data_IF_684582789443
#
_entry.id   IF_684582789443
#
_cell.length_a   1.000
_cell.length_b   1.000
_cell.length_c   1.000
_cell.angle_alpha   90.00
_cell.angle_beta   90.00
_cell.angle_gamma   90.00
#
_symmetry.space_group_name_H-M   'P 1'
#
loop_
_entity.id
_entity.type
_entity.pdbx_description
1 polymer ?
#
# COMPACT_ATOMS: atom_id res chain seq x y z
N UNK A 1 8.75 -9.53 -24.45
CA UNK A 1 8.38 -8.12 -23.22
C UNK A 1 7.35 -7.57 -23.21
N UNK A 2 5.93 -7.61 -22.28
CA UNK A 2 5.14 -7.17 -22.29
C UNK A 2 5.31 -6.54 -20.73
N UNK A 3 6.05 -5.36 -21.02
CA UNK A 3 5.77 -4.00 -20.36
C UNK A 3 4.68 -3.57 -20.25
N UNK A 4 4.61 -3.11 -19.05
CA UNK A 4 3.05 -1.97 -18.92
C UNK A 4 2.97 -1.47 -20.28
N UNK A 5 1.56 -1.00 -20.70
CA UNK A 5 1.16 -0.94 -21.93
C UNK A 5 1.28 1.63 -21.99
N UNK A 6 1.41 1.44 -20.54
CA UNK A 6 1.93 2.85 -20.28
C UNK A 6 3.70 3.30 -20.46
N UNK A 7 3.42 4.13 -20.72
CA UNK A 7 4.89 5.12 -20.88
C UNK A 7 5.65 5.11 -19.62
N UNK A 8 6.98 5.28 -18.94
CA UNK A 8 7.57 5.66 -17.46
C UNK A 8 6.62 6.88 -17.00
N UNK A 9 6.16 7.44 -18.22
CA UNK A 9 6.23 9.05 -17.07
C UNK A 9 4.48 9.58 -17.34
N UNK A 10 3.81 8.24 -17.94
CA UNK A 10 2.51 7.81 -17.51
C UNK A 10 2.31 7.13 -16.12
N UNK A 11 2.91 6.37 -15.88
CA UNK A 11 2.93 5.48 -14.59
C UNK A 11 3.32 6.42 -13.80
N UNK A 12 3.78 7.31 -13.93
CA UNK A 12 4.62 8.31 -12.78
C UNK A 12 3.42 9.26 -12.56
N UNK A 13 3.10 9.26 -13.69
CA UNK A 13 1.69 10.99 -13.46
C UNK A 13 0.11 9.90 -12.56
N UNK A 14 0.01 8.42 -13.42
CA UNK A 14 -0.85 8.20 -12.44
C UNK A 14 -0.42 7.69 -11.43
N UNK A 15 0.76 7.06 -10.86
CA UNK A 15 1.28 7.78 -9.52
C UNK A 15 0.73 8.55 -8.94
N UNK A 16 1.38 9.43 -9.05
CA UNK A 16 0.69 11.19 -8.38
C UNK A 16 -1.06 11.21 -8.03
N UNK A 17 -1.93 10.62 -9.79
CA UNK A 17 -3.02 10.81 -9.05
C UNK A 17 -4.01 9.91 -8.25
N UNK A 18 -2.63 8.75 -8.00
CA UNK A 18 -3.78 7.40 -7.11
C UNK A 18 -2.88 7.93 -5.61
N UNK A 19 -1.57 8.78 -5.37
CA UNK A 19 -1.36 8.99 -4.21
C UNK A 19 -1.95 10.04 -3.52
N UNK A 20 -2.23 10.88 -4.21
CA UNK A 20 -3.01 11.94 -3.79
C UNK A 20 -4.41 11.60 -3.19
N UNK A 21 -5.31 10.54 -3.75
CA UNK A 21 -6.20 9.78 -3.18
C UNK A 21 -5.81 8.72 -1.87
N UNK A 22 -4.85 7.94 -2.26
CA UNK A 22 -4.07 7.58 -1.11
C UNK A 22 -3.74 8.23 0.46
N UNK A 23 -3.38 9.20 0.30
CA UNK A 23 -2.83 10.56 1.08
C UNK A 23 -3.67 11.34 1.93
N UNK A 24 -5.09 11.21 1.34
CA UNK A 24 -6.33 11.71 1.38
C UNK A 24 -7.47 11.00 2.18
N UNK A 25 -7.23 10.05 1.71
CA UNK A 25 -8.47 8.86 2.39
C UNK A 25 -7.51 7.84 3.20
N UNK A 26 -7.24 6.87 2.91
CA UNK A 26 -6.08 5.79 3.08
C UNK A 26 -5.49 5.98 4.34
N UNK A 27 -4.94 7.36 4.39
CA UNK A 27 -4.47 7.77 5.91
C UNK A 27 -5.26 8.45 6.72
N UNK A 28 -6.53 8.77 6.37
CA UNK A 28 -7.23 9.22 7.56
C UNK A 28 -7.13 8.83 8.54
N UNK A 29 -7.29 9.66 9.46
CA UNK A 29 -7.54 9.35 11.06
C UNK A 29 -6.03 9.13 11.65
N UNK A 30 -4.93 8.93 10.98
CA UNK A 30 -3.60 8.55 11.57
C UNK A 30 -3.24 9.69 11.39
N UNK A 31 -2.12 9.73 12.80
CA UNK A 31 -1.32 10.71 13.54
C UNK A 31 0.01 10.71 12.50
N UNK A 32 1.05 9.87 12.84
CA UNK A 32 1.90 9.39 12.25
C UNK A 32 2.10 8.18 11.34
N UNK A 33 2.55 8.53 10.04
CA UNK A 33 2.39 7.36 9.16
C UNK A 33 3.84 6.68 8.68
N UNK A 34 4.07 5.79 8.69
CA UNK A 34 5.30 5.09 7.92
C UNK A 34 5.35 4.90 6.44
N UNK A 35 5.39 5.47 5.54
CA UNK A 35 5.75 4.38 4.13
C UNK A 35 6.85 3.73 3.94
N UNK A 36 6.68 2.04 3.24
CA UNK A 36 7.71 1.42 3.11
C UNK A 36 7.64 1.50 1.57
N UNK A 37 8.60 1.75 0.66
CA UNK A 37 8.39 2.06 -0.80
C UNK A 37 9.57 1.56 -1.07
N UNK A 38 9.52 0.70 -2.42
CA UNK A 38 10.61 0.07 -2.74
C UNK A 38 11.28 1.16 -4.03
N UNK A 39 12.65 1.38 -3.96
CA UNK A 39 13.03 2.47 -4.48
C UNK A 39 13.62 2.67 -5.42
N UNK A 40 12.34 2.82 -6.27
CA UNK A 40 11.86 2.85 -8.11
C UNK A 40 11.17 3.95 -8.20
N UNK A 41 10.74 4.53 -9.70
CA UNK A 41 10.34 5.73 -9.98
C UNK A 41 8.88 5.66 -9.49
N UNK A 42 7.88 4.81 -9.61
CA UNK A 42 6.92 4.45 -9.91
C UNK A 42 6.48 4.38 -7.82
N UNK A 43 6.92 3.21 -7.18
CA UNK A 43 6.64 3.54 -5.56
C UNK A 43 7.05 4.72 -5.19
N UNK A 44 8.07 5.69 -5.48
CA UNK A 44 8.54 6.80 -5.03
C UNK A 44 7.55 7.76 -5.43
N UNK A 45 7.05 7.58 -6.58
CA UNK A 45 6.07 8.50 -7.21
C UNK A 45 4.93 8.32 -6.18
N UNK A 46 4.02 7.43 -5.98
CA UNK A 46 2.70 7.15 -4.98
C UNK A 46 3.20 7.63 -3.90
N UNK A 47 4.43 7.07 -3.21
CA UNK A 47 4.76 7.57 -1.88
C UNK A 47 4.86 8.83 -1.40
N UNK A 48 5.39 9.90 -2.38
CA UNK A 48 5.41 10.91 -2.54
C UNK A 48 4.07 12.23 -2.35
N UNK A 49 3.41 11.37 -3.25
CA UNK A 49 2.22 11.87 -3.73
C UNK A 49 0.91 12.25 -2.30
N UNK A 50 1.20 10.70 -1.99
CA UNK A 50 0.30 9.99 -0.70
C UNK A 50 0.59 11.35 0.38
N UNK A 51 2.04 11.42 0.68
CA UNK A 51 3.04 11.99 1.86
C UNK A 51 2.36 14.22 1.20
N UNK A 52 2.70 14.54 0.73
CA UNK A 52 1.98 15.54 0.17
C UNK A 52 0.74 15.78 0.58
N UNK A 53 -0.51 14.73 -0.11
CA UNK A 53 -1.82 15.04 -0.07
C UNK A 53 -2.57 15.07 1.35
N UNK A 54 -1.65 14.20 1.96
CA UNK A 54 -1.55 14.20 3.75
C UNK A 54 -1.18 15.32 4.51
N UNK A 55 -0.41 16.23 4.19
CA UNK A 55 -0.21 17.14 4.59
C UNK A 55 -0.95 18.34 4.31
N UNK A 56 -1.02 18.52 2.95
CA UNK A 56 -1.97 19.33 2.57
C UNK A 56 -3.37 19.26 3.10
N UNK A 57 -4.04 17.74 3.61
CA UNK A 57 -5.68 17.58 3.45
C UNK A 57 -5.49 17.90 5.46
N UNK A 58 -4.38 17.27 6.41
CA UNK A 58 -4.80 17.03 7.45
C UNK A 58 -3.59 17.85 8.70
N UNK A 59 -2.58 18.75 7.64
CA UNK A 59 -1.64 19.94 8.58
C UNK A 59 -0.09 18.77 8.10
N UNK A 60 0.63 20.09 7.97
CA UNK A 60 2.06 19.70 8.13
C UNK A 60 2.71 19.92 9.54
N UNK A 61 3.77 19.01 10.20
CA UNK A 61 4.01 19.10 11.29
C UNK A 61 5.28 17.94 11.50
N UNK A 62 6.19 17.93 12.20
CA UNK A 62 7.29 17.47 12.80
C UNK A 62 7.06 15.56 12.51
N UNK A 63 7.62 14.56 11.97
CA UNK A 63 7.92 13.43 12.41
C UNK A 63 6.25 12.58 11.70
N UNK A 64 5.08 13.75 11.37
CA UNK A 64 3.81 12.73 10.74
C UNK A 64 4.06 11.79 9.58
N UNK A 65 4.80 11.75 8.70
CA UNK A 65 5.46 10.72 8.11
C UNK A 65 6.75 11.25 7.67
N UNK A 66 7.20 9.34 7.56
CA UNK A 66 8.07 8.88 6.88
C UNK A 66 8.43 8.09 6.18
N UNK A 67 9.17 7.89 4.59
CA UNK A 67 9.34 7.24 3.70
C UNK A 67 11.00 6.24 4.31
N UNK A 68 10.35 5.43 4.17
CA UNK A 68 11.65 4.17 4.32
C UNK A 68 11.77 3.52 3.18
N UNK A 69 12.89 3.02 2.74
CA UNK A 69 13.36 2.72 1.16
C UNK A 69 12.97 1.15 1.86
N UNK A 70 12.55 0.34 0.84
CA UNK A 70 12.58 -1.31 0.84
C UNK A 70 13.84 -2.39 0.67
N UNK A 71 14.85 -2.12 1.10
CA UNK A 71 16.26 -2.77 0.83
C UNK A 71 16.69 -4.31 1.75
N UNK A 72 18.09 -4.20 1.45
CA UNK A 72 18.34 -5.67 2.29
C UNK A 72 17.59 -6.06 4.01
N UNK A 73 18.47 -5.09 4.65
CA UNK A 73 17.55 -4.84 6.12
C UNK A 73 16.39 -4.51 6.36
N UNK A 74 15.19 -4.81 5.83
CA UNK A 74 13.86 -4.52 6.23
C UNK A 74 13.89 -5.07 7.72
N UNK A 75 14.56 -5.79 8.20
CA UNK A 75 14.34 -5.73 9.96
C UNK A 75 14.43 -4.61 10.59
N UNK A 76 15.69 -3.97 10.28
CA UNK A 76 16.20 -3.01 10.94
C UNK A 76 15.20 -1.45 10.40
N UNK A 77 14.71 -1.41 9.54
CA UNK A 77 13.43 -0.25 8.97
C UNK A 77 12.32 -0.85 10.02
N UNK A 78 11.82 -2.11 9.94
CA UNK A 78 11.08 -2.28 10.74
C UNK A 78 11.24 -1.90 12.65
N UNK A 79 12.37 -2.35 13.24
CA UNK A 79 12.57 -1.75 14.40
C UNK A 79 12.37 -0.20 14.75
N UNK A 80 12.89 0.16 13.96
CA UNK A 80 12.77 1.98 13.56
C UNK A 80 11.18 2.35 13.37
N UNK A 81 10.40 2.05 12.89
CA UNK A 81 9.43 2.13 12.67
C UNK A 81 7.93 1.81 13.95
N UNK A 82 9.08 0.79 14.78
CA UNK A 82 8.51 0.92 15.87
C UNK A 82 8.69 1.53 17.32
N UNK A 83 9.99 1.78 16.75
CA UNK A 83 10.85 2.93 18.35
C UNK A 83 10.42 4.58 17.84
N UNK A 84 9.67 4.88 16.88
CA UNK A 84 9.37 6.03 16.23
C UNK A 84 7.75 6.28 16.76
N UNK A 85 7.19 5.03 17.02
CA UNK A 85 6.08 5.00 17.53
C UNK A 85 4.57 5.42 16.26
N UNK A 86 5.11 4.91 15.20
CA UNK A 86 4.10 5.01 13.76
C UNK A 86 2.49 4.62 14.07
N UNK A 87 1.82 5.47 13.79
CA UNK A 87 0.21 4.95 13.61
C UNK A 87 -0.09 3.92 13.14
N UNK A 88 0.42 4.22 11.89
CA UNK A 88 -0.09 2.94 10.49
C UNK A 88 1.54 3.19 9.43
N UNK A 89 1.58 1.76 8.65
CA UNK A 89 2.43 1.22 8.21
C UNK A 89 1.45 1.15 6.65
N UNK A 90 2.36 1.93 5.78
CA UNK A 90 2.13 1.99 4.44
C UNK A 90 2.84 1.02 3.45
N UNK A 91 2.18 -0.51 2.76
CA UNK A 91 3.54 -0.76 2.13
C UNK A 91 3.04 -0.65 0.83
N UNK A 92 4.02 0.47 0.15
CA UNK A 92 3.91 0.85 -0.93
C UNK A 92 4.39 0.12 -2.01
N UNK A 93 4.47 -1.31 -2.86
CA UNK A 93 5.24 -2.45 -3.82
C UNK A 93 4.25 -2.34 -5.20
N UNK A 94 4.63 -2.98 -5.75
CA UNK A 94 4.20 -3.30 -7.28
C UNK A 94 4.48 -2.58 -8.35
N UNK A 95 5.91 -1.04 -8.48
CA UNK A 95 5.82 -0.80 -9.70
C UNK A 95 6.06 -0.77 -10.69
N UNK A 96 7.72 -1.29 -10.14
CA UNK A 96 8.47 -1.97 -11.41
C UNK A 96 9.02 -3.48 -11.17
N UNK A 97 8.63 -4.21 -10.45
CA UNK A 97 8.37 -5.52 -10.40
C UNK A 97 7.75 -6.54 -10.57
N UNK A 98 8.40 -7.75 -10.45
CA UNK A 98 7.15 -8.90 -11.09
C UNK A 98 5.88 -9.15 -9.74
N UNK A 99 5.18 -9.54 -10.25
CA UNK A 99 4.21 -9.78 -9.11
C UNK A 99 5.07 -10.85 -7.93
N UNK A 100 5.31 -11.84 -8.72
CA UNK A 100 6.29 -13.35 -7.77
C UNK A 100 6.61 -12.15 -6.61
N UNK A 101 7.86 -11.16 -7.28
CA UNK A 101 8.53 -10.67 -6.57
C UNK A 101 8.03 -9.58 -5.39
N UNK A 102 6.98 -8.87 -6.19
CA UNK A 102 6.31 -8.03 -4.43
C UNK A 102 5.45 -8.92 -3.74
N UNK A 103 5.09 -9.78 -4.27
CA UNK A 103 4.51 -11.43 -2.87
C UNK A 103 5.45 -11.91 -2.22
N UNK A 104 6.78 -11.66 -2.50
CA UNK A 104 8.06 -11.93 -1.55
C UNK A 104 8.53 -10.68 -0.73
N UNK A 105 8.57 -10.11 -1.33
CA UNK A 105 8.92 -8.76 -0.28
C UNK A 105 7.68 -8.03 0.58
N UNK A 106 6.32 -8.19 -0.12
CA UNK A 106 5.18 -8.06 0.98
C UNK A 106 5.20 -9.01 2.12
N UNK A 107 5.55 -10.18 2.09
CA UNK A 107 5.84 -11.42 2.66
C UNK A 107 6.90 -10.78 3.62
N UNK A 108 8.15 -10.59 3.33
CA UNK A 108 9.30 -10.60 4.32
C UNK A 108 9.22 -9.07 4.94
N UNK A 109 8.77 -8.14 4.17
CA UNK A 109 8.01 -7.10 5.32
C UNK A 109 6.92 -7.35 6.45
N UNK A 110 5.94 -7.95 6.30
CA UNK A 110 5.10 -8.18 7.36
C UNK A 110 5.84 -9.05 8.33
N UNK A 111 6.42 -10.47 7.89
CA UNK A 111 7.44 -11.19 8.63
C UNK A 111 8.23 -10.18 10.00
N UNK A 112 9.42 -8.63 9.03
CA UNK A 112 9.90 -8.05 9.74
C UNK A 112 9.02 -7.43 10.90
N UNK A 113 7.96 -6.61 10.47
CA UNK A 113 7.39 -5.87 11.32
C UNK A 113 6.32 -6.27 12.52
N UNK A 114 5.61 -7.78 11.87
CA UNK A 114 5.76 -8.91 12.93
C UNK A 114 6.45 -9.11 13.91
N UNK A 115 7.94 -9.35 13.77
CA UNK A 115 9.23 -9.70 14.57
C UNK A 115 9.36 -8.35 15.29
N UNK A 116 9.57 -7.29 14.68
CA UNK A 116 9.62 -6.14 15.65
C UNK A 116 8.63 -5.52 16.96
N UNK A 117 7.53 -6.44 16.37
CA UNK A 117 6.62 -6.23 17.67
C UNK A 117 5.79 -5.04 17.00
N UNK A 118 5.26 -4.50 15.75
CA UNK A 118 4.48 -3.45 14.71
C UNK A 118 3.27 -4.15 15.34
N UNK A 119 2.33 -3.05 15.74
CA UNK A 119 0.80 -4.19 16.43
C UNK A 119 -0.33 -2.64 16.19
N UNK A 120 -0.02 -1.69 15.41
CA UNK A 120 -1.20 -0.84 14.91
C UNK A 120 -1.19 -0.87 13.26
N UNK A 121 -2.38 0.18 12.69
CA UNK A 121 -2.86 0.02 11.39
C UNK A 121 -1.47 -0.48 10.32
N UNK A 122 -2.28 -0.92 9.23
CA UNK A 122 -1.62 -1.14 7.76
C UNK A 122 -2.44 -1.28 6.94
N UNK A 123 -1.20 -0.80 5.85
CA UNK A 123 -2.15 -0.41 5.10
C UNK A 123 -2.04 -0.68 3.55
N UNK A 124 -2.40 -1.07 2.96
CA UNK A 124 -1.89 -2.06 1.57
C UNK A 124 -2.38 -1.44 0.34
N UNK A 125 -1.07 -1.43 -0.70
CA UNK A 125 -0.98 -1.00 -1.73
C UNK A 125 -1.62 -1.72 -3.01
N UNK A 126 -2.86 -1.75 -3.72
CA UNK A 126 -3.53 -2.45 -4.64
C UNK A 126 -2.67 -3.38 -5.16
N UNK A 127 -1.46 -3.13 -5.59
CA UNK A 127 -0.60 -4.18 -6.31
C UNK A 127 -0.22 -5.46 -5.17
N UNK A 128 0.50 -5.08 -4.47
CA UNK A 128 0.41 -5.85 -3.33
C UNK A 128 -0.36 -7.19 -2.94
N UNK A 129 -1.60 -6.25 -2.89
CA UNK A 129 -2.83 -7.17 -2.34
C UNK A 129 -3.06 -7.86 -3.76
N UNK A 130 -3.11 -7.56 -4.80
CA UNK A 130 -2.98 -8.78 -6.17
C UNK A 130 -1.83 -9.88 -6.38
N UNK A 131 -1.09 -9.50 -5.60
CA UNK A 131 0.61 -10.32 -5.67
C UNK A 131 0.65 -11.09 -5.19
N UNK A 132 -0.67 -11.21 -3.62
CA UNK A 132 -0.45 -12.16 -2.81
C UNK A 132 -1.74 -12.44 -2.88
N UNK A 133 -2.82 -13.04 -4.13
CA UNK A 133 -3.69 -13.40 -4.25
C UNK A 133 -5.04 -13.01 -3.32
N UNK A 134 -4.71 -11.40 -2.83
CA UNK A 134 -5.55 -10.93 -2.14
C UNK A 134 -5.68 -11.82 -0.49
N UNK A 135 -4.36 -11.29 -0.18
CA UNK A 135 -3.68 -12.15 0.87
C UNK A 135 -3.53 -14.09 1.20
N UNK A 136 -4.53 -13.89 0.00
CA UNK A 136 -4.61 -16.08 0.54
C UNK A 136 -3.03 -16.41 0.79
N UNK A 137 -2.46 -15.72 -0.39
CA UNK A 137 -0.77 -16.71 -0.60
C UNK A 137 0.19 -16.55 1.25
N UNK A 138 -0.59 -15.36 1.69
CA UNK A 138 0.01 -14.78 2.79
C UNK A 138 -0.65 -15.79 4.04
N UNK A 139 -1.88 -15.80 4.55
CA UNK A 139 -2.87 -16.33 5.30
C UNK A 139 -2.89 -17.73 5.26
N UNK A 140 -1.90 -18.60 4.52
CA UNK A 140 -2.00 -19.47 4.71
C UNK A 140 -0.68 -20.30 5.88
N UNK A 141 0.14 -19.30 6.04
CA UNK A 141 0.86 -19.26 6.92
C UNK A 141 0.37 -18.65 8.47
N UNK A 142 0.10 -19.42 9.10
CA UNK A 142 -0.62 -19.62 10.88
C UNK A 142 -0.24 -18.33 11.69
N UNK A 143 1.49 -18.21 11.65
CA UNK A 143 1.96 -17.06 12.27
C UNK A 143 1.08 -15.45 11.70
N UNK A 144 1.31 -15.60 10.51
CA UNK A 144 0.67 -14.10 9.48
C UNK A 144 -0.21 -13.88 9.53
N UNK A 145 -0.73 -14.56 9.42
CA UNK A 145 -2.77 -15.18 9.87
C UNK A 145 -3.08 -14.25 11.21
N UNK A 146 -2.39 -15.61 12.02
CA UNK A 146 -2.50 -14.88 13.82
C UNK A 146 -2.01 -13.23 13.58
N UNK A 147 -0.91 -12.55 13.11
CA UNK A 147 -0.56 -11.54 12.94
C UNK A 147 -1.24 -10.24 12.51
N UNK A 148 -1.61 -10.72 11.34
CA UNK A 148 -2.87 -10.11 10.85
C UNK A 148 -3.93 -9.56 11.52
N UNK A 149 -4.51 -10.88 12.28
CA UNK A 149 -5.92 -10.76 12.52
C UNK A 149 -5.57 -9.70 14.34
N UNK A 150 -3.92 -9.65 14.41
CA UNK A 150 -4.27 -9.13 15.65
C UNK A 150 -4.47 -7.73 15.76
N UNK A 151 -3.87 -7.01 14.14
CA UNK A 151 -3.68 -5.84 14.19
C UNK A 151 -5.29 -5.02 13.97
N UNK A 152 -5.33 -4.28 14.67
CA UNK A 152 -6.41 -3.49 15.04
C UNK A 152 -7.44 -3.00 13.64
N UNK A 153 -6.33 -2.84 12.56
CA UNK A 153 -7.08 -2.52 11.35
C UNK A 153 -6.19 -2.27 10.07
N UNK A 154 -6.41 -3.09 9.40
CA UNK A 154 -5.71 -3.85 7.78
C UNK A 154 -6.88 -2.24 6.66
N UNK A 155 -6.39 -1.55 5.81
CA UNK A 155 -6.89 -0.70 4.90
C UNK A 155 -6.34 -1.21 3.03
N UNK A 156 -7.08 -0.96 2.55
CA UNK A 156 -6.62 -0.81 0.98
C UNK A 156 -7.30 -0.23 0.70
N UNK A 157 -6.94 0.28 -0.72
CA UNK A 157 -7.74 0.78 -2.04
C UNK A 157 -7.94 -0.02 -3.09
N UNK A 158 -9.53 0.11 -3.69
CA UNK A 158 -9.43 -0.27 -4.76
C UNK A 158 -10.00 0.34 -6.19
N UNK A 159 -10.22 0.56 -7.62
CA UNK A 159 -10.44 1.10 -8.38
C UNK A 159 -11.12 0.32 -9.43
N UNK A 160 -12.04 1.46 -9.94
CA UNK A 160 -12.89 0.61 -10.90
C UNK A 160 -13.08 1.37 -12.63
N UNK A 161 -12.18 1.77 -13.16
CA UNK A 161 -12.08 2.59 -14.55
C UNK A 161 -13.01 2.58 -15.24
N UNK A 162 -14.38 1.64 -15.21
CA UNK A 162 -15.35 1.66 -16.00
C UNK A 162 -16.15 2.89 -15.19
N UNK A 163 -16.24 2.30 -14.37
CA UNK A 163 -17.51 3.30 -13.23
C UNK A 163 -16.47 4.75 -12.87
N UNK A 164 -15.27 4.72 -13.03
CA UNK A 164 -14.35 5.57 -12.95
C UNK A 164 -14.89 6.36 -11.15
N UNK A 165 -14.45 5.26 -10.59
CA UNK A 165 -14.53 5.31 -9.15
C UNK A 165 -13.00 4.98 -8.42
N UNK A 166 -13.18 5.17 -7.15
CA UNK A 166 -12.11 4.69 -6.54
C UNK A 166 -12.56 4.43 -5.21
N UNK A 167 -11.73 3.69 -4.30
CA UNK A 167 -13.08 2.88 -2.89
C UNK A 167 -11.69 2.19 -1.90
N UNK A 168 -12.02 2.96 -1.02
CA UNK A 168 -11.46 2.17 -0.09
C UNK A 168 -12.08 1.49 0.85
N UNK A 169 -11.26 0.54 1.53
CA UNK A 169 -11.77 -1.00 2.14
C UNK A 169 -11.11 -0.91 3.65
N UNK A 170 -11.82 -1.83 4.39
CA UNK A 170 -10.99 -1.88 5.71
C UNK A 170 -10.83 -3.73 5.29
N UNK A 171 -9.96 -4.24 5.68
CA UNK A 171 -10.29 -5.63 4.94
C UNK A 171 -9.93 -6.54 6.64
N UNK A 172 -10.79 -7.03 6.85
CA UNK A 172 -11.27 -8.40 7.77
C UNK A 172 -10.87 -9.88 7.32
N UNK A 173 -10.14 -10.07 8.15
CA UNK A 173 -9.84 -11.44 7.85
C UNK A 173 -10.44 -12.44 8.79
N UNK A 174 -11.10 -13.52 8.83
CA UNK A 174 -11.97 -14.17 9.76
C UNK A 174 -10.93 -15.50 10.06
N UNK A 175 -11.55 -16.35 11.29
CA UNK A 175 -11.04 -17.63 12.14
C UNK A 175 -10.72 -18.68 10.64
N UNK A 176 -11.47 -18.79 9.85
CA UNK A 176 -11.23 -19.51 8.45
C UNK A 176 -10.10 -19.40 7.52
N UNK A 177 -9.77 -17.66 8.26
CA UNK A 177 -9.18 -17.28 6.92
C UNK A 177 -9.47 -16.86 5.12
N UNK A 178 -11.23 -16.50 5.51
CA UNK A 178 -11.77 -15.81 4.43
C UNK A 178 -11.54 -14.42 4.82
N UNK A 179 -11.42 -13.97 3.82
CA UNK A 179 -11.37 -12.17 3.37
C UNK A 179 -12.27 -11.21 2.91
N UNK A 180 -12.45 -10.59 3.67
CA UNK A 180 -13.78 -9.47 3.44
C UNK A 180 -13.18 -7.84 3.17
N UNK A 181 -13.97 -7.58 2.83
CA UNK A 181 -13.59 -5.70 2.25
C UNK A 181 -15.08 -4.86 2.68
N UNK A 182 -14.50 -4.19 3.60
CA UNK A 182 -16.11 -3.18 4.17
C UNK A 182 -15.79 -1.89 3.65
N UNK A 183 -16.13 -1.47 2.62
CA UNK A 183 -16.04 0.02 1.78
C UNK A 183 -16.45 0.91 2.73
N UNK A 184 -15.75 2.07 3.44
CA UNK A 184 -15.51 2.79 4.37
C UNK A 184 -15.68 4.36 2.93
N UNK A 185 -15.03 4.96 2.19
CA UNK A 185 -15.16 5.83 1.45
C UNK A 185 -14.98 5.39 -0.21
N UNK A 186 -15.39 6.49 -0.91
CA UNK A 186 -15.10 6.32 -2.12
C UNK A 186 -14.95 7.77 -2.98
N UNK A 187 -14.16 8.15 -4.26
CA UNK A 187 -14.00 8.85 -4.60
C UNK A 187 -14.44 8.88 -6.29
N UNK A 188 -15.33 9.90 -6.57
CA UNK A 188 -14.89 9.93 -8.50
C UNK A 188 -13.49 10.47 -8.93
N UNK A 189 -13.18 9.44 -10.36
CA UNK A 189 -11.90 9.97 -10.40
C UNK A 189 -12.32 10.92 -11.77
N UNK A 190 -11.53 11.13 -12.72
CA UNK A 190 -11.10 11.94 -13.71
C UNK A 190 -11.59 10.53 -15.25
N UNK A 191 -11.66 11.45 -15.81
CA UNK A 191 -11.44 10.26 -17.58
C UNK A 191 -10.00 9.82 -17.62
N UNK A 192 -9.44 10.60 -17.36
CA UNK A 192 -7.92 10.88 -17.66
C UNK A 192 -7.26 9.49 -16.50
N UNK A 193 -7.59 9.74 -15.11
CA UNK A 193 -6.62 8.86 -14.18
C UNK A 193 -7.57 7.22 -14.72
N UNK A 194 -8.70 7.60 -15.38
CA UNK A 194 -9.41 5.94 -15.22
C UNK A 194 -8.64 5.29 -16.80
N UNK A 195 -8.67 6.08 -17.95
CA UNK A 195 -8.18 5.76 -18.79
C UNK A 195 -6.14 5.17 -18.56
N UNK A 196 -5.63 6.16 -17.87
CA UNK A 196 -4.28 5.58 -17.11
C UNK A 196 -4.43 4.23 -16.69
N UNK A 197 -5.39 4.02 -15.55
CA UNK A 197 -5.39 2.80 -14.48
C UNK A 197 -5.96 1.61 -16.13
N UNK A 198 -6.59 1.75 -17.00
CA UNK A 198 -6.92 0.54 -17.98
C UNK A 198 -5.10 0.35 -18.50
N UNK A 199 -4.92 1.15 -19.07
CA UNK A 199 -3.43 0.54 -19.75
C UNK A 199 -2.05 0.36 -18.81
N UNK A 200 -1.95 0.58 -17.41
CA UNK A 200 -1.00 0.48 -15.98
C UNK A 200 -1.31 -1.21 -16.04
N UNK A 201 -0.26 -1.95 -16.36
CA UNK A 201 -0.27 -3.54 -16.82
C UNK A 201 1.04 -3.83 -15.63
N UNK A 202 1.11 -4.83 -14.56
CA UNK A 202 2.03 -5.00 -14.10
C UNK A 202 3.00 -5.98 -14.74
N UNK A 203 4.28 -5.41 -14.50
CA UNK A 203 5.50 -6.80 -15.14
C UNK A 203 4.82 -7.88 -15.58
N UNK A 204 5.40 -8.70 -16.96
CA UNK A 204 5.38 -10.28 -17.15
C UNK A 204 5.83 -10.63 -16.29
N UNK A 205 5.59 -12.20 -16.07
CA UNK A 205 6.35 -13.15 -15.19
C UNK A 205 7.37 -13.57 -15.71
#
# INVERSE_FOLDING_TARGET
MASSRASLEQEVYLRSLTGRLVGMYEFQGFQKVAIISYPDRICESISTAAAVAFFDKYGYSENRLSIFDYGDDIDSTARKIVEKDFDAVYIAFGGEQKMSEVSAMFRKTLDALRNAGFRKALLIHVRAWLATKQLSSIISDQNLKNYLRSLPEIRLFTADAAAKKFFFHRVRIDESGSVKLEKYAEENITQEHADLLKISLPPPE
#
